data_IF_151614067558
#
_entry.id   IF_151614067558
#
_cell.length_a   1.000
_cell.length_b   1.000
_cell.length_c   1.000
_cell.angle_alpha   90.00
_cell.angle_beta   90.00
_cell.angle_gamma   90.00
#
_symmetry.space_group_name_H-M   'P 1'
#
loop_
_entity.id
_entity.type
_entity.pdbx_description
1 polymer ?
#
# COMPACT_ATOMS: atom_id res chain seq x y z
N UNK A 1 -21.24 -41.07 -28.46
CA UNK A 1 -21.17 -39.71 -28.23
C UNK A 1 -21.38 -39.30 -26.86
N UNK A 2 -21.22 -38.57 -26.00
CA UNK A 2 -21.49 -38.53 -24.58
C UNK A 2 -20.65 -37.62 -24.29
N UNK A 3 -20.43 -36.52 -24.03
CA UNK A 3 -19.63 -34.95 -24.03
C UNK A 3 -20.23 -35.25 -22.53
N UNK A 4 -19.67 -35.11 -21.37
CA UNK A 4 -19.99 -34.81 -20.42
C UNK A 4 -19.09 -34.45 -19.61
N UNK A 5 -19.06 -32.78 -18.39
CA UNK A 5 -18.43 -31.78 -18.25
C UNK A 5 -17.37 -31.90 -17.07
N UNK A 6 -16.40 -31.76 -17.52
CA UNK A 6 -15.32 -30.87 -16.94
C UNK A 6 -15.54 -30.11 -15.96
N UNK A 7 -15.99 -30.29 -15.20
CA UNK A 7 -16.00 -28.87 -14.16
C UNK A 7 -14.85 -28.67 -14.03
N UNK A 8 -14.84 -27.22 -14.95
CA UNK A 8 -13.59 -26.48 -14.76
C UNK A 8 -13.54 -25.46 -13.52
N UNK A 9 -13.15 -26.06 -12.26
CA UNK A 9 -12.64 -25.46 -11.38
C UNK A 9 -12.46 -23.89 -11.74
N UNK A 10 -13.26 -23.31 -11.61
CA UNK A 10 -12.35 -21.70 -11.85
C UNK A 10 -11.56 -21.23 -10.86
N UNK A 11 -10.01 -21.55 -11.81
CA UNK A 11 -8.97 -21.27 -10.62
C UNK A 11 -8.87 -20.03 -10.68
N UNK A 12 -8.92 -19.56 -9.08
CA UNK A 12 -8.68 -18.33 -8.47
C UNK A 12 -7.11 -18.20 -8.22
N UNK A 13 -6.48 -17.14 -8.37
CA UNK A 13 -4.83 -16.56 -8.49
C UNK A 13 -4.80 -16.06 -7.28
N UNK A 14 -4.64 -16.35 -6.26
CA UNK A 14 -4.49 -15.46 -4.69
C UNK A 14 -3.70 -14.32 -4.93
N UNK A 15 -3.93 -13.31 -5.22
CA UNK A 15 -3.15 -11.79 -4.82
C UNK A 15 -2.76 -12.00 -3.59
N UNK A 16 -0.91 -11.82 -4.18
CA UNK A 16 -0.13 -11.63 -3.19
C UNK A 16 0.10 -10.95 -1.53
N UNK A 17 -1.52 -10.19 -1.44
CA UNK A 17 -1.85 -9.01 -0.59
C UNK A 17 -0.71 -7.95 -0.81
N UNK A 18 -0.73 -7.76 -2.28
CA UNK A 18 -0.09 -6.66 -2.85
C UNK A 18 -0.69 -5.64 -3.60
N UNK A 19 -2.55 -6.12 -3.98
CA UNK A 19 -3.13 -4.96 -4.55
C UNK A 19 -4.13 -5.03 -3.69
N UNK A 20 -4.40 -3.59 -4.06
CA UNK A 20 -5.57 -3.38 -2.89
C UNK A 20 -6.33 -2.26 -4.29
N UNK A 21 -8.15 -2.64 -3.95
CA UNK A 21 -8.38 -1.42 -4.53
C UNK A 21 -9.51 -0.31 -3.91
N UNK A 22 -9.06 0.71 -4.65
CA UNK A 22 -9.57 1.95 -4.18
C UNK A 22 -10.71 2.59 -4.68
N UNK A 23 -11.90 3.32 -3.65
CA UNK A 23 -12.84 3.89 -4.05
C UNK A 23 -13.25 4.88 -3.54
N UNK A 24 -13.30 6.24 -5.02
CA UNK A 24 -14.07 7.27 -4.75
C UNK A 24 -15.55 7.42 -4.22
N UNK A 25 -15.41 8.34 -3.40
CA UNK A 25 -16.82 8.99 -3.17
C UNK A 25 -17.93 8.93 -4.11
N UNK A 26 -19.40 8.56 -3.91
CA UNK A 26 -20.47 8.48 -4.93
C UNK A 26 -21.72 9.26 -4.26
N UNK A 27 -21.35 9.68 -2.63
CA UNK A 27 -22.65 10.67 -2.15
C UNK A 27 -21.74 11.69 -0.92
N UNK A 28 -20.57 11.84 -0.68
CA UNK A 28 -19.96 12.45 0.30
C UNK A 28 -19.54 11.66 1.25
N UNK A 29 -19.21 10.41 1.10
CA UNK A 29 -18.70 9.13 2.17
C UNK A 29 -17.77 8.19 1.05
N UNK A 30 -16.42 8.49 0.83
CA UNK A 30 -15.57 7.65 0.42
C UNK A 30 -15.60 5.61 1.32
N UNK A 31 -15.83 4.90 0.44
CA UNK A 31 -15.74 3.97 1.24
C UNK A 31 -13.98 3.67 1.45
N UNK A 32 -13.76 2.43 2.45
CA UNK A 32 -12.63 2.41 2.97
C UNK A 32 -11.79 1.68 1.80
N UNK A 33 -10.73 1.15 1.09
CA UNK A 33 -10.02 0.68 0.28
C UNK A 33 -10.13 -0.84 0.67
N UNK A 34 -10.38 -1.57 -0.31
CA UNK A 34 -10.09 -2.87 0.12
C UNK A 34 -8.83 -4.03 -0.42
N UNK A 35 -8.25 -4.99 0.32
CA UNK A 35 -7.05 -5.83 -0.41
C UNK A 35 -7.95 -6.96 -1.30
N UNK A 36 -7.10 -6.80 -2.34
CA UNK A 36 -7.84 -7.84 -3.20
C UNK A 36 -6.99 -8.73 -2.51
N UNK A 37 -8.13 -9.88 -2.30
CA UNK A 37 -7.98 -11.71 -2.17
C UNK A 37 -7.45 -12.60 -3.17
N UNK A 38 -7.80 -12.13 -4.69
CA UNK A 38 -7.39 -13.17 -5.51
C UNK A 38 -7.71 -12.36 -7.02
N UNK A 39 -7.35 -12.64 -7.90
CA UNK A 39 -7.76 -12.52 -9.19
C UNK A 39 -8.70 -13.92 -9.87
N UNK A 40 -10.14 -13.63 -10.92
CA UNK A 40 -10.27 -14.89 -11.20
C UNK A 40 -9.63 -15.11 -12.47
N UNK A 41 -10.33 -16.25 -13.41
CA UNK A 41 -9.90 -16.78 -14.45
C UNK A 41 -9.98 -15.77 -15.42
N UNK A 42 -10.31 -15.10 -15.92
CA UNK A 42 -10.53 -13.63 -16.25
C UNK A 42 -9.57 -12.10 -16.48
N UNK A 43 -9.16 -12.76 -15.12
CA UNK A 43 -7.90 -11.90 -14.15
C UNK A 43 -8.81 -10.55 -13.63
N UNK A 44 -9.93 -10.39 -13.30
CA UNK A 44 -10.74 -9.16 -12.44
C UNK A 44 -10.57 -9.40 -10.83
N UNK A 45 -10.00 -8.47 -10.27
CA UNK A 45 -9.49 -8.43 -9.23
C UNK A 45 -11.14 -8.84 -8.44
N UNK A 46 -10.74 -9.58 -7.22
CA UNK A 46 -11.53 -10.16 -6.11
C UNK A 46 -11.49 -9.62 -4.73
N UNK A 47 -12.15 -9.27 -4.11
CA UNK A 47 -12.54 -8.05 -3.10
C UNK A 47 -13.22 -9.07 -2.24
N UNK A 48 -13.17 -9.26 -0.58
CA UNK A 48 -14.21 -9.69 0.37
C UNK A 48 -14.99 -8.56 0.35
N UNK A 49 -16.56 -8.84 0.10
CA UNK A 49 -17.31 -7.97 0.03
C UNK A 49 -18.44 -7.78 1.36
N UNK A 50 -19.07 -7.01 1.70
CA UNK A 50 -19.51 -6.52 3.18
C UNK A 50 -20.73 -8.17 3.40
N UNK A 51 -20.98 -8.71 2.08
CA UNK A 51 -21.80 -10.07 2.65
C UNK A 51 -20.75 -10.98 2.53
N UNK A 52 -19.58 -10.95 2.90
CA UNK A 52 -18.57 -12.13 3.59
C UNK A 52 -18.42 -12.92 1.99
N UNK A 53 -18.34 -12.44 0.53
CA UNK A 53 -18.46 -13.20 -0.26
C UNK A 53 -16.48 -12.60 -1.02
N UNK A 54 -16.66 -13.11 -2.03
CA UNK A 54 -15.38 -12.73 -2.69
C UNK A 54 -16.53 -12.42 -3.55
N UNK A 55 -16.45 -11.23 -4.38
CA UNK A 55 -17.00 -10.21 -5.72
C UNK A 55 -15.79 -9.45 -6.18
N UNK A 56 -16.10 -9.24 -7.23
CA UNK A 56 -15.14 -8.43 -8.52
C UNK A 56 -15.25 -6.83 -7.94
N UNK A 57 -14.16 -6.46 -7.63
CA UNK A 57 -13.79 -5.14 -6.88
C UNK A 57 -14.99 -3.94 -8.07
N UNK A 58 -14.65 -4.24 -8.89
CA UNK A 58 -15.36 -3.15 -10.14
C UNK A 58 -17.28 -3.26 -10.20
N UNK A 59 -17.51 -4.39 -9.48
CA UNK A 59 -19.13 -4.47 -8.98
C UNK A 59 -19.51 -4.15 -7.92
N UNK A 60 -18.52 -3.07 -7.28
CA UNK A 60 -19.07 -2.80 -5.81
C UNK A 60 -19.05 -0.81 -6.04
N UNK A 61 -20.02 -0.30 -5.56
CA UNK A 61 -20.32 0.84 -5.74
C UNK A 61 -19.00 1.84 -5.36
N UNK A 62 -18.73 3.35 -6.13
CA UNK A 62 -17.71 3.78 -6.08
C UNK A 62 -16.37 3.50 -6.54
N UNK A 63 -16.32 2.24 -7.12
CA UNK A 63 -15.15 1.62 -7.48
C UNK A 63 -14.15 2.62 -8.26
N UNK A 64 -13.21 2.56 -7.67
CA UNK A 64 -12.49 3.59 -8.96
C UNK A 64 -10.98 2.92 -9.72
N UNK A 65 -9.88 2.23 -8.83
CA UNK A 65 -9.23 1.70 -9.39
C UNK A 65 -8.09 0.62 -8.70
N UNK A 66 -7.40 -0.11 -9.41
CA UNK A 66 -6.32 -1.44 -8.49
C UNK A 66 -5.27 -0.82 -8.73
N UNK A 67 -4.45 -0.81 -7.55
CA UNK A 67 -2.79 -0.12 -7.29
C UNK A 67 -2.21 -1.37 -6.94
N UNK A 68 -1.04 -1.62 -7.26
CA UNK A 68 0.06 -2.87 -7.14
C UNK A 68 1.08 -1.84 -5.82
N UNK A 69 0.48 -2.44 -4.76
CA UNK A 69 1.62 -2.04 -3.70
C UNK A 69 3.13 -2.51 -3.77
N UNK A 70 4.22 -1.47 -4.24
CA UNK A 70 5.39 -2.62 -4.38
C UNK A 70 5.51 -2.76 -2.99
N UNK A 71 6.52 -4.17 -3.07
CA UNK A 71 6.44 -4.94 -1.93
C UNK A 71 8.18 -4.26 -1.46
N UNK A 72 8.06 -3.96 0.05
CA UNK A 72 9.39 -4.00 0.51
C UNK A 72 10.26 -5.04 0.95
N UNK A 73 11.56 -4.81 0.34
CA UNK A 73 12.83 -5.64 0.00
C UNK A 73 13.16 -5.58 0.85
N UNK A 74 13.96 -4.38 1.41
CA UNK A 74 15.37 -4.00 2.58
C UNK A 74 14.25 -2.64 3.49
N UNK A 75 15.46 -2.81 4.70
CA UNK A 75 15.56 -1.68 5.26
C UNK A 75 17.12 -1.05 5.50
N UNK A 76 17.42 -0.24 5.14
CA UNK A 76 18.22 0.42 5.31
C UNK A 76 18.73 1.26 6.68
N UNK A 77 19.72 1.73 7.19
CA UNK A 77 20.06 2.40 8.26
C UNK A 77 19.63 4.19 7.81
N UNK A 78 19.51 4.87 9.10
CA UNK A 78 18.94 5.82 8.90
C UNK A 78 20.36 7.19 8.07
N UNK A 79 21.31 6.54 8.92
CA UNK A 79 22.58 7.13 7.93
C UNK A 79 22.24 8.77 8.60
N UNK A 80 21.66 8.90 9.90
CA UNK A 80 21.74 10.27 10.10
C UNK A 80 20.61 11.58 9.96
N UNK A 81 20.40 11.40 8.75
CA UNK A 81 19.08 12.19 7.91
C UNK A 81 17.37 12.31 8.54
N UNK A 82 17.20 13.49 8.85
CA UNK A 82 16.04 14.15 9.29
C UNK A 82 14.85 14.55 8.39
N UNK A 83 13.92 14.25 8.55
CA UNK A 83 12.55 14.38 7.93
C UNK A 83 12.24 16.19 8.76
N UNK A 84 11.67 17.24 7.33
CA UNK A 84 11.36 18.26 7.87
C UNK A 84 9.83 18.23 7.55
N UNK A 85 8.71 18.40 7.98
CA UNK A 85 7.48 18.37 7.88
C UNK A 85 6.97 19.80 7.12
N UNK A 86 5.96 20.25 6.21
CA UNK A 86 6.36 20.97 5.80
C UNK A 86 5.11 22.31 6.30
N UNK A 87 4.46 21.92 7.54
CA UNK A 87 3.69 22.06 8.35
C UNK A 87 4.46 22.68 9.91
N UNK A 88 6.02 22.25 9.87
CA UNK A 88 6.48 22.54 10.89
C UNK A 88 8.00 22.77 10.57
N UNK A 89 8.21 24.32 10.01
CA UNK A 89 9.58 24.61 9.39
C UNK A 89 10.85 24.80 10.17
N UNK A 90 10.06 24.78 11.50
CA UNK A 90 11.55 24.46 12.34
C UNK A 90 11.81 22.90 13.32
N UNK A 91 10.65 22.08 13.26
CA UNK A 91 10.48 21.04 13.74
C UNK A 91 11.47 20.28 12.22
N UNK A 92 12.28 18.98 13.38
CA UNK A 92 13.33 17.85 12.33
C UNK A 92 13.19 16.58 13.39
N UNK A 93 12.21 15.64 12.38
CA UNK A 93 12.54 14.41 12.81
C UNK A 93 13.37 13.32 12.45
N UNK A 94 14.07 12.68 13.45
CA UNK A 94 14.92 11.61 12.81
C UNK A 94 14.56 10.51 12.12
N UNK A 95 14.82 9.96 10.51
CA UNK A 95 14.64 8.71 9.94
C UNK A 95 14.88 7.77 10.94
N UNK A 96 14.32 6.77 10.87
CA UNK A 96 14.90 5.70 12.02
C UNK A 96 15.46 4.44 11.02
N UNK A 97 15.08 5.26 9.94
CA UNK A 97 15.47 3.74 8.38
C UNK A 97 14.84 4.49 7.06
N UNK A 98 15.25 3.28 6.23
CA UNK A 98 14.63 3.66 4.68
C UNK A 98 14.14 2.09 3.95
N UNK A 99 13.17 2.34 4.18
CA UNK A 99 12.35 1.36 3.14
C UNK A 99 12.69 1.38 1.51
N UNK A 100 13.17 0.15 1.53
CA UNK A 100 13.83 0.18 -0.33
C UNK A 100 12.74 -0.92 -0.93
N UNK A 101 11.98 -0.40 -1.47
CA UNK A 101 10.87 -1.33 -2.40
C UNK A 101 11.74 -2.29 -3.54
N UNK A 102 10.55 -2.92 -4.26
CA UNK A 102 11.05 -3.87 -5.17
C UNK A 102 11.65 -2.98 -6.61
N UNK A 103 11.68 -1.75 -6.83
CA UNK A 103 12.25 -1.54 -7.56
C UNK A 103 13.33 -0.36 -7.08
N UNK A 104 13.97 -0.81 -6.03
CA UNK A 104 15.02 0.25 -5.78
C UNK A 104 14.65 1.74 -4.70
N UNK A 105 13.28 1.75 -4.96
CA UNK A 105 13.06 3.00 -4.58
C UNK A 105 12.94 3.19 -2.97
N UNK A 106 13.40 4.75 -2.60
CA UNK A 106 13.53 4.34 -0.88
C UNK A 106 12.43 5.46 -0.28
N UNK A 107 11.80 4.94 0.55
CA UNK A 107 10.96 5.82 1.47
C UNK A 107 11.45 6.02 2.80
N UNK A 108 11.71 7.02 3.74
CA UNK A 108 11.81 7.35 4.77
C UNK A 108 10.95 6.64 5.92
N UNK A 109 11.46 6.45 6.92
CA UNK A 109 10.56 5.53 7.75
C UNK A 109 10.53 6.73 9.28
N UNK A 110 9.34 6.68 9.59
CA UNK A 110 9.16 7.87 10.71
C UNK A 110 9.05 7.03 12.17
N UNK A 111 9.01 7.39 13.37
CA UNK A 111 8.38 6.45 14.74
C UNK A 111 7.79 7.39 15.22
N UNK A 112 6.48 7.46 14.94
CA UNK A 112 5.33 7.85 16.14
C UNK A 112 5.69 8.50 17.12
N UNK A 113 5.71 9.25 18.14
CA UNK A 113 5.95 10.24 19.26
C UNK A 113 5.19 9.56 20.48
N UNK A 114 3.92 9.43 20.23
CA UNK A 114 2.87 8.79 21.25
C UNK A 114 2.16 7.58 21.14
N UNK A 115 3.04 6.38 20.12
CA UNK A 115 2.68 5.54 20.38
C UNK A 115 3.93 3.89 19.94
N UNK A 116 4.80 4.54 19.58
CA UNK A 116 6.43 4.25 19.37
C UNK A 116 6.08 3.26 17.89
N UNK A 117 5.07 3.77 16.94
CA UNK A 117 5.25 2.72 15.78
C UNK A 117 5.58 3.51 14.50
N UNK A 118 6.28 2.71 14.18
CA UNK A 118 7.22 2.73 12.79
C UNK A 118 5.73 2.95 11.21
N UNK A 119 6.23 4.25 10.66
CA UNK A 119 5.73 4.25 9.19
C UNK A 119 6.13 5.50 8.59
N UNK A 120 5.85 5.57 7.05
CA UNK A 120 6.14 6.17 6.12
C UNK A 120 5.13 7.52 6.39
N UNK A 121 6.14 8.92 6.13
CA UNK A 121 5.12 9.97 6.00
C UNK A 121 4.18 9.78 5.37
N UNK A 122 2.78 10.35 5.76
CA UNK A 122 1.56 10.59 5.53
C UNK A 122 1.17 11.36 4.33
N UNK A 123 2.23 11.93 4.16
CA UNK A 123 2.76 13.62 2.64
C UNK A 123 3.69 13.73 2.51
N UNK A 124 4.26 14.58 1.70
CA UNK A 124 5.45 15.06 0.96
C UNK A 124 5.94 15.46 2.28
N UNK A 125 7.69 14.91 2.28
CA UNK A 125 8.55 15.42 3.20
C UNK A 125 9.64 16.02 2.68
N UNK A 126 10.10 17.19 3.57
CA UNK A 126 11.69 17.70 2.80
C UNK A 126 13.14 16.58 3.66
N UNK A 127 13.26 16.22 3.13
CA UNK A 127 14.64 15.29 3.66
C UNK A 127 15.91 16.50 3.91
N UNK A 128 16.56 16.05 4.99
CA UNK A 128 17.66 16.96 5.60
C UNK A 128 18.81 16.18 5.46
N UNK A 129 20.03 16.52 4.96
CA UNK A 129 21.28 15.91 4.96
C UNK A 129 22.05 16.33 6.70
N UNK A 130 22.22 14.99 6.95
CA UNK A 130 23.12 14.86 8.26
C UNK A 130 24.22 16.05 8.20
N UNK A 131 24.56 16.88 8.91
CA UNK A 131 25.48 17.83 9.02
C UNK A 131 26.77 16.97 9.43
N UNK A 132 27.58 17.16 8.43
CA UNK A 132 28.91 16.33 8.23
C UNK A 132 30.12 17.33 9.60
N UNK A 133 29.86 16.96 10.51
CA UNK A 133 30.88 17.61 12.04
C UNK A 133 32.14 17.21 11.31
N UNK A 134 32.93 18.00 10.92
CA UNK A 134 34.24 18.09 10.26
C UNK A 134 35.07 17.14 11.09
N UNK A 135 35.76 16.20 10.41
CA UNK A 135 36.67 15.31 11.09
C UNK A 135 38.25 16.13 11.18
#
# INVERSE_FOLDING_TARGET
MALDATTEENAMIPASGRYIATYTDTDGVSPPDRQVEAFDDEGRALVLADTGRLEPAASLPGFAAIHRRPAIVAVLPPGGWTVQDDDDPEGTRPIAGWLVDENGETLPLLVDEENGYAHPPDGPVRLRQPVEEGA
#
